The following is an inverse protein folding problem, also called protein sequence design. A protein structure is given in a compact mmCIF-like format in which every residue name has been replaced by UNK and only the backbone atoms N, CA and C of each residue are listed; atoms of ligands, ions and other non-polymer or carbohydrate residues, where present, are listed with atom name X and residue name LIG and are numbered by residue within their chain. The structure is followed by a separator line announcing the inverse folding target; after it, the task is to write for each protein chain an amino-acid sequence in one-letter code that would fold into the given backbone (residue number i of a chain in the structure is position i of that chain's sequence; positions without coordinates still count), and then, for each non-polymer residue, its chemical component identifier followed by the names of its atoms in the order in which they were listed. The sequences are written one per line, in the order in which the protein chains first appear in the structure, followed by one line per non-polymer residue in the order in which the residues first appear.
data_IF_394165159063
#
_entry.id   IF_394165159063
#
_cell.length_a   1.000
_cell.length_b   1.000
_cell.length_c   1.000
_cell.angle_alpha   90.00
_cell.angle_beta   90.00
_cell.angle_gamma   90.00
#
_symmetry.space_group_name_H-M   'P 1'
#
loop_
_entity.id
_entity.type
_entity.pdbx_description
1 polymer ?
#
# COMPACT_ATOMS: atom_id res chain seq x y z
N UNK A 1 44.69 -30.43 -59.09
CA UNK A 1 43.30 -29.23 -59.24
C UNK A 1 42.04 -30.06 -58.04
N UNK A 2 41.85 -29.63 -57.19
CA UNK A 2 40.57 -29.91 -56.17
C UNK A 2 40.24 -28.65 -55.66
N UNK A 3 38.42 -28.63 -56.52
CA UNK A 3 37.80 -27.84 -55.32
C UNK A 3 37.69 -27.71 -54.05
N UNK A 4 37.91 -27.07 -53.12
CA UNK A 4 37.35 -27.30 -51.42
C UNK A 4 35.96 -26.45 -52.00
N UNK A 5 34.84 -26.93 -51.53
CA UNK A 5 33.59 -26.22 -51.36
C UNK A 5 33.41 -26.03 -49.78
N UNK A 6 33.95 -24.69 -49.43
CA UNK A 6 33.49 -24.14 -48.05
C UNK A 6 31.74 -23.48 -47.93
N UNK A 7 31.02 -24.57 -47.12
CA UNK A 7 29.53 -24.08 -46.81
C UNK A 7 29.63 -23.09 -45.56
N UNK A 8 29.27 -22.10 -45.64
CA UNK A 8 28.85 -20.78 -44.53
C UNK A 8 27.77 -21.00 -44.08
N UNK A 9 27.81 -22.34 -42.63
CA UNK A 9 26.60 -21.94 -41.82
C UNK A 9 26.43 -20.72 -40.82
N UNK A 10 25.34 -19.91 -41.42
CA UNK A 10 24.83 -18.73 -40.81
C UNK A 10 24.09 -19.60 -39.36
N UNK A 11 24.39 -19.59 -38.40
CA UNK A 11 23.63 -19.51 -37.13
C UNK A 11 23.13 -18.50 -36.45
N UNK A 12 21.37 -18.53 -36.93
CA UNK A 12 20.61 -17.67 -36.66
C UNK A 12 19.98 -17.82 -35.12
N UNK A 13 20.80 -16.98 -34.18
CA UNK A 13 20.43 -17.05 -33.06
C UNK A 13 19.00 -16.83 -32.84
N UNK A 14 18.22 -17.18 -32.60
CA UNK A 14 16.78 -17.05 -32.23
C UNK A 14 16.73 -16.68 -30.62
N UNK A 15 17.19 -15.37 -30.46
CA UNK A 15 16.84 -14.93 -28.83
C UNK A 15 15.48 -15.08 -28.53
N UNK A 16 14.55 -16.28 -28.25
CA UNK A 16 13.29 -16.06 -27.57
C UNK A 16 13.49 -14.96 -26.37
N UNK A 17 13.26 -13.84 -26.39
CA UNK A 17 12.70 -12.75 -25.12
C UNK A 17 12.21 -13.62 -24.39
N UNK A 18 12.35 -14.43 -23.27
CA UNK A 18 11.99 -14.45 -22.03
C UNK A 18 11.62 -12.75 -21.21
N UNK A 19 10.20 -12.94 -21.75
CA UNK A 19 8.90 -12.13 -20.98
C UNK A 19 9.81 -12.71 -19.50
N UNK A 20 10.67 -11.76 -18.73
CA UNK A 20 10.66 -12.36 -16.77
C UNK A 20 8.99 -11.78 -16.76
N UNK A 21 8.38 -12.51 -16.16
CA UNK A 21 6.89 -12.30 -15.42
C UNK A 21 7.85 -11.26 -14.52
N UNK A 22 7.47 -9.71 -14.04
CA UNK A 22 8.19 -9.14 -13.15
C UNK A 22 7.73 -9.79 -11.46
N UNK A 23 8.47 -10.25 -10.67
CA UNK A 23 7.74 -10.79 -9.72
C UNK A 23 7.30 -9.80 -8.45
N UNK A 24 6.08 -10.22 -8.24
CA UNK A 24 5.17 -9.30 -7.53
C UNK A 24 5.77 -9.17 -6.43
N UNK A 25 5.61 -7.55 -6.31
CA UNK A 25 6.30 -6.62 -4.87
C UNK A 25 5.47 -6.99 -3.71
N UNK A 26 6.61 -7.24 -2.79
CA UNK A 26 5.79 -8.03 -1.26
C UNK A 26 4.61 -6.98 -0.88
N UNK A 27 4.48 -5.54 -1.03
CA UNK A 27 3.43 -4.77 -0.61
C UNK A 27 1.72 -5.12 -1.71
N UNK A 28 2.37 -5.53 -3.04
CA UNK A 28 1.23 -6.01 -3.60
C UNK A 28 0.91 -7.15 -3.22
N UNK A 29 1.72 -8.39 -3.31
CA UNK A 29 1.26 -9.61 -2.34
C UNK A 29 0.33 -9.83 -0.79
N UNK A 30 1.21 -8.64 -0.27
CA UNK A 30 0.11 -8.68 0.92
C UNK A 30 -1.03 -8.00 0.76
N UNK A 31 -1.51 -6.60 0.34
CA UNK A 31 -3.08 -6.21 -0.17
C UNK A 31 -3.94 -7.40 -0.66
N UNK A 32 -2.86 -7.96 -1.46
CA UNK A 32 -4.11 -9.01 -2.27
C UNK A 32 -4.40 -10.00 -0.82
N UNK A 33 -3.14 -10.92 -0.20
CA UNK A 33 -3.68 -11.68 1.17
C UNK A 33 -4.60 -11.08 1.72
N UNK A 34 -4.28 -10.08 2.27
CA UNK A 34 -5.48 -9.55 3.04
C UNK A 34 -7.29 -9.50 2.49
N UNK A 35 -6.98 -9.21 1.41
CA UNK A 35 -8.12 -9.16 0.81
C UNK A 35 -8.96 -10.44 0.71
N UNK A 36 -7.99 -11.12 -0.07
CA UNK A 36 -8.21 -12.61 -0.13
C UNK A 36 -9.11 -13.91 0.72
N UNK A 37 -8.21 -13.30 2.38
CA UNK A 37 -8.52 -13.80 3.32
C UNK A 37 -10.18 -13.19 4.20
N UNK A 38 -9.84 -11.94 3.90
CA UNK A 38 -11.29 -11.55 4.29
C UNK A 38 -12.81 -11.81 3.35
N UNK A 39 -12.21 -11.88 2.21
CA UNK A 39 -13.54 -12.23 1.32
C UNK A 39 -13.05 -13.91 1.81
N UNK A 40 -12.99 -15.10 1.72
CA UNK A 40 -12.97 -16.51 1.87
C UNK A 40 -13.67 -16.30 3.42
N UNK A 41 -13.26 -15.51 4.68
CA UNK A 41 -14.41 -15.96 5.81
C UNK A 41 -15.89 -15.06 5.45
N UNK A 42 -16.33 -14.38 4.02
CA UNK A 42 -17.48 -13.68 4.08
C UNK A 42 -17.20 -12.02 4.10
N UNK A 43 -16.48 -11.26 4.54
CA UNK A 43 -16.35 -9.86 4.44
C UNK A 43 -16.50 -9.68 2.89
N UNK A 44 -17.37 -8.32 2.69
CA UNK A 44 -17.28 -7.80 1.38
C UNK A 44 -16.27 -6.46 2.07
N UNK A 45 -15.42 -6.65 0.64
CA UNK A 45 -14.21 -5.00 0.65
C UNK A 45 -14.74 -3.97 0.15
N UNK A 46 -15.17 -2.55 0.90
CA UNK A 46 -15.87 -1.50 0.93
C UNK A 46 -14.35 -0.54 0.35
N UNK A 47 -13.23 -0.47 1.04
CA UNK A 47 -12.36 -0.01 0.29
C UNK A 47 -11.09 -0.27 0.72
N UNK A 48 -10.26 0.13 0.00
CA UNK A 48 -8.42 -0.17 0.23
C UNK A 48 -7.66 1.03 0.29
N UNK A 49 -6.29 0.93 0.95
CA UNK A 49 -5.60 1.98 0.75
C UNK A 49 -4.12 1.48 1.12
N UNK A 50 -3.18 1.56 -0.17
CA UNK A 50 -1.34 1.45 0.15
C UNK A 50 -1.16 2.92 -0.38
N UNK A 51 -0.41 3.09 0.80
CA UNK A 51 0.37 4.34 1.13
C UNK A 51 1.66 4.23 1.25
N UNK A 52 2.63 5.15 1.06
CA UNK A 52 4.20 5.12 1.63
C UNK A 52 4.58 6.16 1.61
N UNK A 53 5.88 6.92 2.12
CA UNK A 53 6.42 7.95 2.49
C UNK A 53 8.27 7.54 2.58
N UNK A 54 8.82 9.17 1.87
CA UNK A 54 10.34 8.94 1.71
C UNK A 54 10.52 10.24 2.26
N UNK A 55 11.81 10.75 2.83
CA UNK A 55 12.27 11.87 3.08
C UNK A 55 13.11 12.34 1.56
N UNK A 56 12.53 13.39 1.05
CA UNK A 56 13.12 13.78 0.00
C UNK A 56 14.46 14.26 0.18
N UNK A 57 15.52 13.68 -0.03
CA UNK A 57 17.03 13.80 0.25
C UNK A 57 17.56 15.39 -0.57
N UNK A 58 16.96 15.57 -1.60
CA UNK A 58 17.62 16.81 -2.48
C UNK A 58 16.32 17.77 -2.83
N UNK A 59 16.14 18.26 -1.70
CA UNK A 59 14.85 19.69 -1.48
C UNK A 59 15.02 20.05 0.07
N UNK A 60 16.03 20.92 -0.14
CA UNK A 60 16.76 21.52 0.98
C UNK A 60 15.91 23.37 1.27
N UNK A 61 15.52 24.05 0.27
CA UNK A 61 15.02 24.93 0.25
C UNK A 61 13.67 24.92 -0.27
N UNK A 62 13.28 26.29 -0.55
CA UNK A 62 11.87 26.84 -0.76
C UNK A 62 11.66 26.95 -2.29
N UNK A 63 12.53 27.25 -2.72
CA UNK A 63 13.24 27.08 -4.23
C UNK A 63 13.17 25.99 -4.82
N UNK A 64 13.97 24.92 -4.19
CA UNK A 64 13.76 23.27 -4.28
C UNK A 64 12.65 22.84 -4.75
N UNK A 65 11.47 22.86 -3.15
CA UNK A 65 10.34 22.52 -3.35
C UNK A 65 9.58 23.11 -4.57
N UNK A 66 9.47 24.33 -5.18
CA UNK A 66 8.82 24.83 -6.15
C UNK A 66 9.02 24.45 -7.56
N UNK A 67 10.33 23.95 -7.63
CA UNK A 67 10.44 23.28 -8.83
C UNK A 67 10.25 22.11 -8.87
N UNK A 68 10.35 21.00 -7.85
CA UNK A 68 9.92 19.80 -7.86
C UNK A 68 8.59 20.21 -7.96
N UNK A 69 7.56 20.89 -7.58
CA UNK A 69 6.26 20.52 -7.77
C UNK A 69 5.91 20.86 -9.65
N UNK A 70 6.41 22.07 -10.23
CA UNK A 70 7.02 22.09 -11.28
C UNK A 70 7.02 20.88 -12.14
N UNK A 71 8.02 20.53 -12.06
CA UNK A 71 8.74 19.08 -12.46
C UNK A 71 7.33 18.19 -12.53
N UNK A 72 6.45 17.95 -11.17
CA UNK A 72 5.47 16.95 -11.19
C UNK A 72 4.14 16.93 -11.70
N UNK A 73 4.00 18.56 -11.86
CA UNK A 73 2.65 19.36 -12.78
C UNK A 73 2.74 18.91 -13.90
N UNK A 74 4.18 19.11 -14.63
CA UNK A 74 4.51 18.87 -16.23
C UNK A 74 4.50 16.89 -16.42
N UNK A 75 5.24 16.55 -15.12
CA UNK A 75 5.37 14.48 -15.38
C UNK A 75 3.84 14.23 -15.12
N UNK A 76 2.92 14.85 -14.33
CA UNK A 76 1.33 13.81 -13.82
C UNK A 76 0.66 15.11 -14.32
N UNK A 77 0.09 15.07 -15.51
CA UNK A 77 -0.49 16.91 -16.03
C UNK A 77 -2.10 16.54 -15.44
N UNK A 78 -2.54 15.03 -15.40
CA UNK A 78 -3.86 14.37 -15.45
C UNK A 78 -4.58 14.96 -13.63
N UNK A 79 -2.95 15.02 -12.32
CA UNK A 79 -3.46 15.53 -11.66
C UNK A 79 -3.89 17.26 -11.26
N UNK A 80 -5.09 17.13 -10.36
CA UNK A 80 -5.52 18.14 -9.79
C UNK A 80 -4.38 18.81 -8.65
N UNK A 81 -3.88 19.87 -8.74
CA UNK A 81 -3.09 20.60 -7.86
C UNK A 81 -3.24 21.16 -7.37
N UNK A 82 -3.31 21.38 -6.05
CA UNK A 82 -3.64 22.45 -4.97
C UNK A 82 -2.05 22.44 -4.02
N UNK A 83 -1.77 23.98 -3.24
CA UNK A 83 -0.93 24.23 -2.48
C UNK A 83 -1.60 24.74 -1.57
N UNK A 84 -1.14 24.60 -0.32
CA UNK A 84 -1.18 25.32 1.31
C UNK A 84 0.44 25.32 1.92
N UNK A 85 0.31 26.64 2.23
CA UNK A 85 1.25 27.19 3.23
C UNK A 85 1.16 28.31 4.27
N UNK A 86 1.46 27.68 5.34
CA UNK A 86 1.78 28.77 6.59
C UNK A 86 2.98 28.58 7.13
N UNK A 87 3.09 29.27 8.42
CA UNK A 87 3.88 29.72 9.30
C UNK A 87 5.02 28.20 9.58
N UNK A 88 3.85 27.24 8.99
CA UNK A 88 5.04 25.53 10.02
C UNK A 88 5.43 24.73 8.74
N UNK A 89 4.17 24.70 7.42
CA UNK A 89 3.93 24.06 6.96
C UNK A 89 3.99 24.34 5.26
N UNK A 90 4.83 23.78 4.59
CA UNK A 90 4.47 23.85 2.96
C UNK A 90 4.05 22.57 2.68
N UNK A 91 2.84 22.66 1.92
CA UNK A 91 2.45 21.54 0.54
C UNK A 91 1.86 21.54 -0.30
N UNK A 92 2.18 20.99 -1.14
CA UNK A 92 1.75 20.49 -2.49
C UNK A 92 0.79 19.19 -2.65
N UNK A 93 -0.05 19.18 -3.00
CA UNK A 93 -1.15 18.32 -2.86
C UNK A 93 -1.69 17.94 -4.50
N UNK A 94 -1.21 16.34 -5.08
CA UNK A 94 -1.99 16.48 -6.29
C UNK A 94 -3.00 15.13 -6.13
N UNK A 95 -3.93 15.21 -6.72
CA UNK A 95 -5.15 14.51 -6.82
C UNK A 95 -5.44 13.71 -7.73
N UNK A 96 -5.68 12.46 -7.99
CA UNK A 96 -6.19 12.15 -9.39
C UNK A 96 -7.34 11.09 -9.19
N UNK A 97 -8.59 11.05 -9.48
CA UNK A 97 -9.51 10.34 -9.37
C UNK A 97 -9.43 9.37 -11.11
N UNK A 98 -9.74 8.06 -10.85
CA UNK A 98 -9.83 7.69 -12.16
C UNK A 98 -10.50 5.99 -11.94
N UNK A 99 -11.74 5.86 -12.78
CA UNK A 99 -12.33 4.74 -12.89
C UNK A 99 -12.88 4.19 -11.05
N UNK A 100 -12.25 3.41 -10.39
CA UNK A 100 -12.83 3.20 -9.14
C UNK A 100 -11.15 3.29 -7.86
N UNK A 101 -10.63 4.28 -8.16
CA UNK A 101 -9.26 4.47 -7.16
C UNK A 101 -8.76 5.80 -7.65
N UNK A 102 -8.32 6.45 -6.58
CA UNK A 102 -8.28 7.73 -6.15
C UNK A 102 -6.39 7.60 -5.51
N UNK A 103 -6.15 8.51 -6.55
CA UNK A 103 -4.38 8.63 -6.58
C UNK A 103 -4.04 9.88 -5.92
N UNK A 104 -3.24 10.38 -4.54
CA UNK A 104 -2.37 11.32 -3.62
C UNK A 104 -0.89 11.11 -4.04
N UNK A 105 -0.68 12.32 -4.68
CA UNK A 105 0.46 12.63 -4.52
C UNK A 105 1.28 13.49 -3.62
N UNK A 106 1.93 13.90 -2.69
CA UNK A 106 2.32 15.17 -1.73
C UNK A 106 3.79 15.52 -1.29
N UNK A 107 3.79 16.53 -1.27
CA UNK A 107 5.23 17.58 -1.00
C UNK A 107 5.01 18.09 0.19
N UNK A 108 5.38 17.55 1.02
CA UNK A 108 5.08 17.78 2.22
C UNK A 108 6.37 19.02 3.11
N UNK A 109 7.26 20.09 3.26
CA UNK A 109 8.25 20.53 4.26
C UNK A 109 7.42 21.42 5.81
N UNK A 110 8.15 20.86 6.78
CA UNK A 110 7.30 20.99 7.88
C UNK A 110 8.87 21.25 8.98
N UNK A 111 8.62 22.30 9.63
CA UNK A 111 9.32 23.01 10.14
C UNK A 111 9.41 22.66 11.45
N UNK A 112 9.83 21.19 11.79
CA UNK A 112 10.43 20.91 13.25
C UNK A 112 11.46 20.98 13.73
N UNK A 113 11.87 21.71 14.99
CA UNK A 113 13.00 21.57 15.46
C UNK A 113 13.95 22.26 14.93
N UNK A 114 14.18 23.44 14.25
CA UNK A 114 14.93 24.47 13.42
C UNK A 114 15.21 23.62 12.34
N UNK A 115 15.17 22.55 11.79
CA UNK A 115 15.74 22.26 10.07
C UNK A 115 14.23 21.67 9.67
N UNK A 116 13.73 22.12 8.47
CA UNK A 116 13.18 22.00 7.61
C UNK A 116 13.21 20.09 7.26
N UNK A 117 12.32 19.89 7.38
CA UNK A 117 11.93 18.36 6.79
C UNK A 117 11.30 18.09 5.51
N UNK A 118 11.48 17.61 4.70
CA UNK A 118 10.64 17.62 3.19
C UNK A 118 10.13 15.65 3.16
N UNK A 119 9.12 15.34 2.98
CA UNK A 119 8.62 14.11 2.80
C UNK A 119 7.82 14.69 1.34
N UNK A 120 8.19 13.10 0.69
CA UNK A 120 6.96 12.73 -0.37
C UNK A 120 6.34 11.98 0.14
N UNK A 121 4.69 12.08 -0.01
CA UNK A 121 3.69 10.96 0.36
C UNK A 121 3.12 10.42 -0.89
N UNK A 122 3.06 9.36 -1.09
CA UNK A 122 1.98 8.55 -2.49
C UNK A 122 0.92 7.75 -2.01
N UNK A 123 -0.56 8.35 -1.95
CA UNK A 123 -1.58 6.77 -1.70
C UNK A 123 -1.83 6.73 -3.05
N UNK A 124 -2.26 5.49 -2.74
CA UNK A 124 -3.56 5.07 -3.76
C UNK A 124 -4.42 4.45 -2.86
N UNK A 125 -5.51 5.00 -3.04
CA UNK A 125 -7.05 4.28 -2.26
C UNK A 125 -8.04 3.81 -3.78
N UNK A 126 -9.06 2.84 -3.40
CA UNK A 126 -9.63 1.82 -4.45
C UNK A 126 -11.34 1.93 -3.44
N UNK A 127 -11.99 1.32 -4.04
CA UNK A 127 -13.15 1.53 -3.53
C UNK A 127 -13.83 0.11 -4.76
N UNK A 128 -14.30 -0.89 -3.40
CA UNK A 128 -14.28 -2.39 -3.79
C UNK A 128 -13.05 -3.22 -3.96
N UNK A 129 -13.09 -4.86 -4.31
CA UNK A 129 -12.01 -6.11 -4.70
C UNK A 129 -12.48 -6.80 -5.85
N UNK A 130 -12.20 -5.62 -6.92
CA UNK A 130 -12.46 -6.77 -8.45
C UNK A 130 -11.30 -7.54 -8.56
N UNK A 131 -11.53 -8.41 -9.89
CA UNK A 131 -10.05 -9.00 -10.81
C UNK A 131 -9.11 -7.65 -11.38
N UNK A 132 -9.89 -6.71 -11.79
CA UNK A 132 -9.70 -5.25 -12.55
C UNK A 132 -8.71 -4.81 -11.70
N UNK A 133 -9.02 -4.58 -10.53
CA UNK A 133 -8.32 -3.59 -9.51
C UNK A 133 -6.87 -4.99 -9.09
N UNK A 134 -7.17 -6.27 -8.78
CA UNK A 134 -6.00 -7.47 -8.34
C UNK A 134 -5.06 -7.18 -9.51
N UNK A 135 -5.37 -6.82 -11.01
CA UNK A 135 -4.32 -6.93 -12.33
C UNK A 135 -4.02 -5.67 -12.28
N UNK A 136 -4.17 -4.77 -12.09
CA UNK A 136 -3.77 -3.04 -12.20
C UNK A 136 -3.63 -2.49 -11.27
N UNK A 137 -3.71 -2.93 -9.65
CA UNK A 137 -3.06 -2.27 -8.58
C UNK A 137 -1.31 -2.29 -8.25
N UNK A 138 -0.69 -3.91 -9.02
CA UNK A 138 0.23 -3.80 -9.07
C UNK A 138 1.67 -2.81 -9.99
N UNK A 139 0.94 -2.83 -11.34
CA UNK A 139 1.35 -1.87 -12.09
C UNK A 139 1.76 -0.23 -11.78
N UNK A 140 0.26 0.04 -11.20
CA UNK A 140 0.16 1.62 -11.07
C UNK A 140 1.02 1.70 -10.03
N UNK A 141 0.99 1.39 -8.83
CA UNK A 141 2.11 1.54 -7.53
C UNK A 141 3.52 1.46 -8.15
N UNK A 142 4.19 0.11 -8.88
CA UNK A 142 5.32 0.12 -9.41
C UNK A 142 5.41 1.23 -10.13
N UNK A 143 4.86 1.99 -11.09
CA UNK A 143 5.23 3.01 -12.17
C UNK A 143 5.16 3.99 -11.38
N UNK A 144 4.11 4.48 -10.44
CA UNK A 144 4.46 5.45 -9.56
C UNK A 144 5.50 5.28 -8.67
N UNK A 145 5.73 4.67 -8.05
CA UNK A 145 7.45 4.66 -6.80
C UNK A 145 8.30 4.88 -7.88
N UNK A 146 8.09 4.03 -8.50
CA UNK A 146 9.80 4.77 -9.81
C UNK A 146 9.50 6.25 -10.48
N UNK A 147 8.78 6.73 -10.76
CA UNK A 147 8.66 8.58 -11.19
C UNK A 147 8.69 8.57 -9.63
N UNK A 148 7.97 8.62 -8.30
CA UNK A 148 8.18 9.62 -7.13
C UNK A 148 9.29 9.28 -6.39
N UNK A 149 9.84 7.98 -6.20
CA UNK A 149 10.64 7.39 -4.97
C UNK A 149 11.88 7.41 -5.72
N UNK A 150 13.06 7.51 -4.83
CA UNK A 150 14.84 7.22 -5.21
C UNK A 150 15.01 5.67 -4.22
N UNK A 151 14.00 5.76 -2.96
CA UNK A 151 14.66 4.37 -2.58
C UNK A 151 13.61 3.67 -2.59
N UNK A 152 13.61 2.11 -2.06
CA UNK A 152 12.59 1.22 -1.69
C UNK A 152 12.13 2.00 -0.88
N UNK A 153 11.10 2.72 -0.41
CA UNK A 153 10.12 2.83 0.62
C UNK A 153 8.94 2.02 1.36
N UNK A 154 9.45 2.17 2.62
CA UNK A 154 8.20 1.37 3.32
C UNK A 154 6.83 1.45 3.09
N UNK A 155 6.30 0.26 2.39
CA UNK A 155 4.57 0.67 2.04
C UNK A 155 3.77 0.16 3.47
N UNK A 156 2.60 0.99 3.42
CA UNK A 156 1.89 0.36 4.38
C UNK A 156 0.17 0.02 3.40
N UNK A 157 -0.33 -1.23 3.95
CA UNK A 157 -1.49 -1.32 3.25
C UNK A 157 -2.76 -1.70 4.55
N UNK A 158 -3.79 -0.57 3.71
CA UNK A 158 -5.15 -1.56 4.36
C UNK A 158 -6.29 -1.86 3.45
N UNK A 159 -6.74 -2.66 4.28
CA UNK A 159 -8.03 -3.41 3.52
C UNK A 159 -9.52 -3.12 4.54
N UNK A 160 -10.16 -2.12 4.39
CA UNK A 160 -11.47 -2.29 4.86
C UNK A 160 -12.42 -2.67 4.49
N UNK A 161 -13.46 -3.99 5.34
CA UNK A 161 -14.33 -4.78 5.24
C UNK A 161 -16.10 -4.63 5.87
N UNK A 162 -16.59 -5.51 5.66
CA UNK A 162 -17.51 -5.66 6.05
C UNK A 162 -18.70 -6.90 6.55
N UNK A 163 -18.63 -7.75 7.57
CA UNK A 163 -19.59 -8.78 7.39
C UNK A 163 -20.82 -8.22 7.79
N UNK A 164 -21.56 -8.87 6.78
CA UNK A 164 -23.37 -8.86 6.93
C UNK A 164 -23.92 -9.90 7.95
N UNK A 165 -24.75 -9.32 8.67
CA UNK A 165 -25.24 -10.08 9.74
C UNK A 165 -24.78 -10.14 11.43
N UNK A 166 -25.52 -10.98 11.88
CA UNK A 166 -24.79 -10.80 13.51
C UNK A 166 -24.00 -12.03 13.09
N UNK A 167 -22.63 -11.39 13.42
CA UNK A 167 -21.47 -12.85 13.42
C UNK A 167 -21.62 -13.93 14.83
N UNK A 168 -22.39 -14.75 15.03
CA UNK A 168 -22.10 -15.69 15.83
C UNK A 168 -20.44 -15.15 16.64
N UNK A 169 -20.71 -14.98 18.01
CA UNK A 169 -19.68 -15.25 18.94
C UNK A 169 -18.93 -13.86 19.69
N UNK A 170 -17.92 -13.77 20.38
CA UNK A 170 -17.14 -12.70 21.08
C UNK A 170 -16.06 -11.93 19.75
N UNK A 171 -16.02 -10.44 19.84
CA UNK A 171 -15.18 -10.18 18.90
C UNK A 171 -13.86 -10.69 18.49
N UNK A 172 -13.15 -10.64 20.05
CA UNK A 172 -11.69 -11.18 19.76
C UNK A 172 -11.44 -12.48 19.33
N UNK A 173 -12.58 -13.79 19.48
CA UNK A 173 -12.20 -14.85 18.96
C UNK A 173 -12.44 -14.80 16.94
N UNK A 174 -13.18 -13.73 16.66
CA UNK A 174 -13.19 -13.61 15.52
C UNK A 174 -12.15 -12.76 14.74
N UNK A 175 -11.52 -11.66 15.37
CA UNK A 175 -10.15 -11.81 15.32
C UNK A 175 -8.83 -12.63 15.50
N UNK A 176 -9.48 -13.81 16.37
CA UNK A 176 -8.47 -15.08 16.21
C UNK A 176 -8.41 -15.60 15.38
N UNK A 177 -9.55 -15.97 14.59
CA UNK A 177 -10.01 -17.03 13.21
C UNK A 177 -9.10 -16.03 12.69
N UNK A 178 -9.85 -14.97 12.01
CA UNK A 178 -8.99 -14.30 10.68
C UNK A 178 -7.65 -14.28 11.05
N UNK A 179 -6.49 -14.29 11.84
CA UNK A 179 -5.23 -14.14 12.19
C UNK A 179 -4.72 -15.54 12.19
N UNK A 180 -5.34 -16.36 12.37
CA UNK A 180 -5.45 -18.03 11.84
C UNK A 180 -5.07 -18.19 10.48
N UNK A 181 -6.28 -17.38 9.59
CA UNK A 181 -6.26 -17.90 7.76
C UNK A 181 -5.02 -16.87 7.68
N UNK A 182 -4.57 -15.65 8.21
CA UNK A 182 -2.91 -15.52 8.42
C UNK A 182 -1.86 -15.78 8.39
N UNK A 183 -2.02 -16.81 8.90
CA UNK A 183 -0.57 -17.54 9.65
C UNK A 183 0.28 -16.84 10.42
N UNK A 184 -1.01 -15.75 11.46
CA UNK A 184 -0.19 -14.65 12.33
C UNK A 184 -0.50 -15.43 13.83
N UNK A 185 0.40 -14.64 14.37
CA UNK A 185 0.54 -14.95 16.03
C UNK A 185 0.11 -13.55 16.53
N UNK A 186 -0.75 -14.06 17.57
CA UNK A 186 -0.76 -12.82 17.65
C UNK A 186 -0.09 -12.19 19.08
N UNK A 187 -0.02 -10.93 19.35
CA UNK A 187 0.85 -10.10 20.44
C UNK A 187 0.52 -9.61 21.42
N UNK A 188 -0.69 -8.44 20.96
CA UNK A 188 -0.93 -7.92 21.67
C UNK A 188 -2.73 -7.67 21.55
N UNK A 189 -3.58 -7.71 22.38
CA UNK A 189 -5.11 -7.30 22.00
C UNK A 189 -5.42 -5.77 23.25
N UNK A 190 -6.09 -5.06 22.29
CA UNK A 190 -7.44 -4.43 23.11
C UNK A 190 -8.87 -4.80 22.81
N UNK A 191 -9.19 -4.70 24.21
CA UNK A 191 -10.72 -5.53 23.62
C UNK A 191 -11.88 -4.24 24.50
N UNK A 192 -12.58 -4.09 23.86
CA UNK A 192 -13.84 -3.14 24.17
C UNK A 192 -15.32 -3.57 23.83
N UNK A 193 -16.39 -3.29 24.24
CA UNK A 193 -17.44 -3.69 24.23
C UNK A 193 -17.77 -3.96 22.69
N UNK A 194 -17.69 -2.95 22.06
CA UNK A 194 -18.38 -2.67 20.67
C UNK A 194 -16.60 -3.34 19.49
N UNK A 195 -15.92 -3.08 20.58
CA UNK A 195 -14.37 -2.91 19.40
C UNK A 195 -13.61 -3.92 19.94
N UNK A 196 -12.38 -4.54 18.91
CA UNK A 196 -11.02 -5.42 19.47
C UNK A 196 -10.02 -5.04 18.25
N UNK A 197 -9.19 -4.78 18.52
CA UNK A 197 -7.89 -4.28 18.09
C UNK A 197 -6.78 -5.45 18.47
N UNK A 198 -6.25 -6.14 17.71
CA UNK A 198 -5.36 -7.10 17.81
C UNK A 198 -3.74 -6.79 16.64
N UNK A 199 -2.59 -6.68 17.82
CA UNK A 199 -1.40 -6.75 16.54
C UNK A 199 -1.03 -7.70 16.43
N UNK A 200 -0.03 -8.46 15.65
CA UNK A 200 -0.30 -9.49 15.19
C UNK A 200 1.04 -9.88 14.34
N UNK A 201 1.65 -10.82 14.14
CA UNK A 201 3.03 -11.40 13.65
C UNK A 201 3.06 -12.78 12.53
N UNK A 202 3.34 -12.50 11.27
CA UNK A 202 3.10 -13.44 10.50
C UNK A 202 4.67 -13.35 9.65
N UNK A 203 5.67 -14.84 9.44
CA UNK A 203 6.61 -14.96 9.03
C UNK A 203 6.65 -14.69 7.66
N UNK A 204 5.31 -14.44 6.81
CA UNK A 204 5.49 -14.83 5.35
C UNK A 204 5.38 -13.14 5.07
N UNK A 205 5.44 -12.04 5.74
CA UNK A 205 6.05 -10.51 5.32
C UNK A 205 7.63 -9.91 5.94
N UNK A 206 7.92 -9.58 5.17
CA UNK A 206 9.31 -8.96 5.57
C UNK A 206 9.16 -7.47 6.22
N UNK A 207 8.09 -6.75 5.99
CA UNK A 207 7.63 -4.86 6.43
C UNK A 207 7.31 -5.20 7.92
N UNK A 208 8.47 -5.25 8.93
CA UNK A 208 7.94 -5.37 10.17
C UNK A 208 8.18 -3.96 10.96
N UNK A 209 7.65 -3.99 11.71
CA UNK A 209 7.14 -2.86 12.91
C UNK A 209 7.63 -3.14 14.53
N UNK A 210 8.98 -2.57 15.06
CA UNK A 210 8.72 -3.29 16.09
C UNK A 210 8.14 -2.82 17.21
N UNK A 211 8.13 -2.98 18.07
CA UNK A 211 7.20 -2.96 19.12
C UNK A 211 7.79 -2.59 20.76
N UNK A 212 7.42 -2.37 21.91
CA UNK A 212 7.97 -2.72 23.07
C UNK A 212 7.98 -4.38 23.59
N UNK A 213 7.80 -5.14 22.86
CA UNK A 213 7.66 -6.68 23.24
C UNK A 213 8.56 -7.38 22.11
N UNK A 214 7.66 -7.48 21.08
CA UNK A 214 7.76 -8.14 19.95
C UNK A 214 7.52 -7.58 18.60
N UNK A 215 8.32 -7.72 17.44
CA UNK A 215 8.00 -7.50 16.29
C UNK A 215 6.24 -7.69 15.74
N UNK A 216 6.11 -6.57 15.08
CA UNK A 216 4.78 -6.65 14.30
C UNK A 216 4.75 -6.30 13.01
N UNK A 217 3.93 -7.06 12.33
CA UNK A 217 3.55 -7.07 10.66
C UNK A 217 1.99 -6.82 10.23
N UNK A 218 1.10 -7.21 11.52
CA UNK A 218 -0.44 -7.09 11.19
C UNK A 218 -0.79 -6.32 12.08
N UNK A 219 -2.32 -5.55 11.85
CA UNK A 219 -3.14 -5.06 12.59
C UNK A 219 -3.94 -5.67 12.46
N UNK A 220 -5.24 -6.14 12.96
CA UNK A 220 -6.20 -6.26 12.78
C UNK A 220 -7.33 -5.88 13.62
N UNK A 221 -8.70 -5.21 13.33
CA UNK A 221 -9.34 -4.34 14.36
C UNK A 221 -10.79 -4.48 14.08
N UNK A 222 -11.50 -5.01 15.17
CA UNK A 222 -13.21 -5.29 14.53
C UNK A 222 -14.08 -4.40 15.19
N UNK A 223 -15.58 -4.04 14.51
CA UNK A 223 -16.20 -2.88 15.57
C UNK A 223 -17.48 -3.21 15.06
N UNK A 224 -18.32 -3.30 16.10
CA UNK A 224 -19.85 -3.98 15.66
C UNK A 224 -20.54 -2.58 15.41
N UNK A 225 -20.95 -2.33 13.85
CA UNK A 225 -21.86 -1.49 13.71
C UNK A 225 -23.15 -1.65 13.39
N UNK A 226 -24.07 -0.30 12.93
CA UNK A 226 -25.21 -0.46 13.29
C UNK A 226 -26.17 -1.99 13.87
N UNK A 227 -26.15 -1.25 14.98
CA UNK A 227 -27.08 -1.94 16.10
C UNK A 227 -26.22 -3.08 16.27
N UNK A 228 -25.31 -3.61 15.96
CA UNK A 228 -24.63 -4.70 16.38
C UNK A 228 -24.83 -5.90 15.30
N UNK A 229 -26.04 -5.22 13.96
CA UNK A 229 -26.07 -6.31 12.38
C UNK A 229 -25.24 -6.58 11.52
N UNK A 230 -24.01 -5.18 11.63
CA UNK A 230 -22.80 -5.85 11.00
C UNK A 230 -21.98 -5.35 12.23
N UNK A 231 -20.39 -6.00 11.23
CA UNK A 231 -19.37 -6.03 12.05
C UNK A 231 -18.13 -5.80 10.94
N UNK A 232 -17.56 -4.22 10.82
CA UNK A 232 -16.27 -3.57 10.42
C UNK A 232 -15.45 -4.50 10.43
N UNK A 233 -14.40 -4.66 9.64
CA UNK A 233 -13.42 -5.35 9.62
C UNK A 233 -12.29 -4.38 9.14
N UNK A 234 -11.19 -4.17 9.28
CA UNK A 234 -10.03 -3.54 8.97
C UNK A 234 -8.61 -4.08 9.34
N UNK A 235 -7.70 -4.55 8.06
CA UNK A 235 -6.61 -4.84 8.59
C UNK A 235 -5.54 -4.07 8.04
N UNK A 236 -4.59 -3.79 8.33
CA UNK A 236 -3.00 -3.02 8.26
C UNK A 236 -2.19 -4.04 8.43
N UNK A 237 -1.43 -3.63 7.65
CA UNK A 237 0.37 -3.97 7.30
C UNK A 237 0.95 -3.06 7.37
N UNK A 238 2.07 -2.39 8.51
CA UNK A 238 2.30 -3.42 9.13
C UNK A 238 1.36 -3.03 10.23
N UNK A 239 0.80 -2.02 10.12
CA UNK A 239 -0.35 -1.33 11.07
C UNK A 239 -1.31 -0.35 10.10
N UNK A 240 -2.80 -0.54 11.20
CA UNK A 240 -3.93 0.18 10.17
C UNK A 240 -3.59 2.18 10.36
N UNK A 241 -3.60 2.56 8.75
CA UNK A 241 -3.38 3.91 8.77
C UNK A 241 -4.53 4.63 8.52
N UNK A 242 -6.28 4.04 8.87
CA UNK A 242 -7.12 4.47 7.86
C UNK A 242 -8.12 4.76 8.85
N UNK A 243 -9.16 5.38 9.22
CA UNK A 243 -9.94 5.61 10.52
C UNK A 243 -11.29 4.54 9.84
N UNK A 244 -12.11 4.44 11.01
CA UNK A 244 -13.24 3.49 11.07
C UNK A 244 -14.92 4.22 10.54
#
# INVERSE_FOLDING_TARGET
MKKTWMAMLIFLIFTTGHFSKAQETEPIKEIKTIASVLQQNGASINDWTIYTREYAQTIENHSDFVKKVDEWKRTFPMFQWTMETDRHVQRATGSYVHSSMQEKIQLVTTVANEKPQTYILYELKGFGWSETVQKNIGQIISQRSSQLLMKQPAFFSCVKGEFNGKMKGVLLKQAYHLLHAFHAAPIEALTEDAFVSVSAYTRQWENVLPTNTHPMNIQLALRKTGLGDQTTVVVGTPIITIEY
#
